data_IF_306426660842
#
_entry.id   IF_306426660842
#
_cell.length_a   1.000
_cell.length_b   1.000
_cell.length_c   1.000
_cell.angle_alpha   90.00
_cell.angle_beta   90.00
_cell.angle_gamma   90.00
#
_symmetry.space_group_name_H-M   'P 1'
#
loop_
_entity.id
_entity.type
_entity.pdbx_description
1 polymer ?
#
# COMPACT_ATOMS: atom_id res chain seq x y z
N UNK A 1 32.47 -19.08 19.26
CA UNK A 1 31.50 -18.63 19.37
C UNK A 1 30.74 -17.39 18.65
N UNK A 2 30.02 -17.83 17.92
CA UNK A 2 29.39 -16.61 17.05
C UNK A 2 28.15 -16.17 18.07
N UNK A 3 28.02 -14.64 18.08
CA UNK A 3 26.67 -13.85 18.73
C UNK A 3 25.59 -14.44 17.79
N UNK A 4 24.64 -15.57 18.50
CA UNK A 4 22.89 -15.19 17.67
C UNK A 4 22.70 -14.40 18.28
N UNK A 5 22.54 -13.22 16.82
CA UNK A 5 21.51 -11.79 16.66
C UNK A 5 20.63 -11.97 16.48
N UNK A 6 19.45 -13.36 16.53
CA UNK A 6 18.11 -13.41 16.29
C UNK A 6 17.11 -12.36 17.36
N UNK A 7 17.73 -11.89 18.10
CA UNK A 7 17.05 -11.27 18.97
C UNK A 7 16.54 -9.53 19.05
N UNK A 8 16.29 -9.06 17.88
CA UNK A 8 16.15 -7.97 17.15
C UNK A 8 14.73 -7.97 16.60
N UNK A 9 13.48 -7.78 17.83
CA UNK A 9 12.25 -6.67 17.06
C UNK A 9 11.73 -7.73 15.47
N UNK A 10 11.00 -8.81 15.99
CA UNK A 10 10.33 -9.04 14.46
C UNK A 10 8.97 -8.19 15.10
N UNK A 11 8.92 -6.66 14.50
CA UNK A 11 7.47 -6.59 14.11
C UNK A 11 7.21 -7.03 13.22
N UNK A 12 6.10 -8.28 13.59
CA UNK A 12 5.35 -8.55 12.87
C UNK A 12 4.69 -7.81 11.73
N UNK A 13 5.07 -8.21 10.68
CA UNK A 13 3.82 -7.53 9.38
C UNK A 13 2.82 -8.00 10.03
N UNK A 14 1.70 -7.38 9.73
CA UNK A 14 -0.08 -7.72 9.87
C UNK A 14 -0.36 -8.99 9.46
N UNK A 15 -0.77 -9.54 10.88
CA UNK A 15 -1.29 -10.94 10.40
C UNK A 15 -2.11 -11.39 9.28
N UNK A 16 -1.68 -12.40 8.28
CA UNK A 16 -2.18 -13.48 7.25
C UNK A 16 -3.75 -13.11 6.93
N UNK A 17 -4.48 -13.01 8.04
CA UNK A 17 -6.15 -13.34 8.06
C UNK A 17 -6.93 -12.55 7.51
N UNK A 18 -6.42 -10.82 7.53
CA UNK A 18 -7.05 -10.40 6.97
C UNK A 18 -6.23 -9.40 5.68
N UNK A 19 -6.19 -9.96 4.39
CA UNK A 19 -5.07 -9.12 3.45
C UNK A 19 -5.60 -8.29 2.23
N UNK A 20 -5.69 -7.12 2.97
CA UNK A 20 -6.49 -6.03 2.48
C UNK A 20 -6.07 -4.89 3.50
N UNK A 21 -5.47 -3.69 2.82
CA UNK A 21 -5.41 -2.57 3.78
C UNK A 21 -6.64 -1.52 3.06
N UNK A 22 -7.04 -0.34 3.57
CA UNK A 22 -7.27 1.17 3.80
C UNK A 22 -6.54 1.64 3.26
N UNK A 23 -6.53 2.89 1.74
CA UNK A 23 -5.24 3.81 1.59
C UNK A 23 -6.32 5.09 1.62
N UNK A 24 -5.22 5.96 2.42
CA UNK A 24 -5.79 7.07 3.04
C UNK A 24 -5.61 8.81 1.57
N UNK A 25 -5.47 8.27 0.47
CA UNK A 25 -4.66 9.23 -0.50
C UNK A 25 -6.15 10.08 -0.87
N UNK A 26 -7.02 9.51 -0.51
CA UNK A 26 -8.46 10.38 -0.55
C UNK A 26 -8.99 11.03 0.39
N UNK A 27 -8.65 10.75 1.54
CA UNK A 27 -8.83 11.66 2.93
C UNK A 27 -8.50 12.65 2.92
N UNK A 28 -9.57 14.10 3.43
CA UNK A 28 -9.35 14.87 3.63
C UNK A 28 -8.58 15.90 2.15
N UNK A 29 -8.84 14.98 0.97
CA UNK A 29 -9.31 15.57 -0.38
C UNK A 29 -10.45 15.16 -1.10
N UNK A 30 -10.99 13.68 -1.89
CA UNK A 30 -12.29 13.77 -2.07
C UNK A 30 -13.45 13.24 -0.78
N UNK A 31 -12.81 13.01 0.40
CA UNK A 31 -13.67 12.37 1.59
C UNK A 31 -13.17 13.36 2.61
N UNK A 32 -14.60 13.75 3.21
CA UNK A 32 -14.36 14.60 4.14
C UNK A 32 -14.59 13.87 5.85
N UNK A 33 -14.63 14.83 6.93
CA UNK A 33 -14.20 13.67 8.31
C UNK A 33 -15.35 12.71 8.21
N UNK A 34 -16.06 12.94 8.31
CA UNK A 34 -17.98 12.21 8.56
C UNK A 34 -17.68 11.23 7.06
N UNK A 35 -17.42 11.28 6.00
CA UNK A 35 -16.82 9.64 5.01
C UNK A 35 -16.00 9.37 5.38
N UNK A 36 -14.58 10.07 5.92
CA UNK A 36 -13.59 8.96 6.29
C UNK A 36 -13.84 8.21 7.32
N UNK A 37 -14.65 9.10 8.51
CA UNK A 37 -14.78 7.76 9.83
C UNK A 37 -15.59 6.64 9.51
N UNK A 38 -16.58 6.78 8.52
CA UNK A 38 -17.64 5.87 8.32
C UNK A 38 -16.75 4.51 7.74
N UNK A 39 -16.07 5.21 6.54
CA UNK A 39 -15.18 4.31 5.39
C UNK A 39 -14.25 3.63 6.73
N UNK A 40 -13.63 4.50 7.77
CA UNK A 40 -12.59 3.34 8.38
C UNK A 40 -13.61 2.62 9.62
N UNK A 41 -14.44 2.90 10.41
CA UNK A 41 -15.41 2.38 10.96
C UNK A 41 -15.90 0.81 9.96
N UNK A 42 -16.29 1.25 8.92
CA UNK A 42 -17.00 -0.10 8.56
C UNK A 42 -16.08 -1.03 8.13
N UNK A 43 -14.71 -0.37 7.35
CA UNK A 43 -13.70 -1.47 7.80
C UNK A 43 -12.84 -2.02 8.64
N UNK A 44 -13.06 -1.70 9.93
CA UNK A 44 -12.52 -2.22 11.01
C UNK A 44 -13.72 -2.89 11.70
N UNK A 45 -14.76 -2.76 11.47
CA UNK A 45 -15.79 -3.60 12.03
C UNK A 45 -15.93 -5.14 11.34
N UNK A 46 -15.28 -5.10 10.06
CA UNK A 46 -15.10 -6.10 8.73
C UNK A 46 -13.87 -6.91 9.46
N UNK A 47 -13.29 -6.39 10.25
CA UNK A 47 -11.89 -6.96 10.56
C UNK A 47 -11.09 -6.87 9.97
N UNK A 48 -11.00 -5.29 9.39
CA UNK A 48 -9.68 -4.70 8.79
C UNK A 48 -8.84 -3.97 9.49
N UNK A 49 -7.85 -4.24 9.53
CA UNK A 49 -6.62 -3.32 10.73
C UNK A 49 -5.39 -2.53 9.94
N UNK A 50 -5.27 -2.77 8.80
CA UNK A 50 -4.23 -2.01 8.28
C UNK A 50 -4.51 -1.41 7.39
N UNK A 51 -4.04 0.44 8.11
CA UNK A 51 -4.21 1.31 7.25
C UNK A 51 -3.01 2.08 6.71
N UNK A 52 -2.74 2.64 5.38
CA UNK A 52 -1.81 3.13 4.73
C UNK A 52 -2.53 4.74 4.19
N UNK A 53 -1.30 5.19 4.45
CA UNK A 53 -1.41 6.82 4.24
C UNK A 53 0.02 7.53 4.08
N UNK A 54 0.09 8.58 3.54
CA UNK A 54 1.07 9.47 3.60
C UNK A 54 1.33 10.83 3.99
N UNK A 55 2.51 11.25 4.11
CA UNK A 55 2.65 12.58 4.97
C UNK A 55 2.47 13.72 3.72
N UNK A 56 2.23 13.98 2.42
CA UNK A 56 1.69 14.37 2.02
C UNK A 56 0.39 14.69 1.37
N UNK A 57 -0.55 12.98 1.71
CA UNK A 57 -2.10 13.28 1.35
C UNK A 57 -2.79 14.44 1.78
N UNK A 58 -3.35 15.06 0.64
CA UNK A 58 -4.01 16.39 1.29
C UNK A 58 -3.21 16.95 2.02
N UNK A 59 -1.75 17.33 1.78
CA UNK A 59 -0.78 17.86 3.12
C UNK A 59 -1.28 17.72 4.80
N UNK A 60 -0.96 16.12 4.32
CA UNK A 60 -0.92 15.65 6.08
C UNK A 60 -2.63 15.54 6.71
N UNK A 61 -3.41 16.13 6.04
CA UNK A 61 -4.76 15.86 6.73
C UNK A 61 -5.19 14.49 6.22
N UNK A 62 -5.05 13.78 5.51
CA UNK A 62 -5.29 12.31 5.66
C UNK A 62 -4.39 11.68 6.87
N UNK A 63 -3.25 12.06 7.83
CA UNK A 63 -3.15 11.40 8.84
C UNK A 63 -3.33 12.20 10.07
N UNK A 64 -3.90 13.38 9.83
CA UNK A 64 -4.75 14.05 11.09
C UNK A 64 -6.26 13.43 11.16
N UNK A 65 -7.00 13.02 10.23
CA UNK A 65 -8.41 12.41 10.08
C UNK A 65 -7.55 10.86 10.76
N UNK A 66 -7.09 10.38 10.22
CA UNK A 66 -6.73 8.96 10.68
C UNK A 66 -6.28 8.46 12.45
N UNK A 67 -5.63 9.72 12.67
CA UNK A 67 -5.06 10.31 14.42
C UNK A 67 -5.88 10.35 14.89
N UNK A 68 -7.35 11.64 14.66
CA UNK A 68 -8.82 11.61 14.87
C UNK A 68 -9.43 10.53 15.31
N UNK A 69 -9.07 9.57 14.00
CA UNK A 69 -10.37 8.65 14.23
C UNK A 69 -9.51 7.39 15.46
N UNK A 70 -8.22 6.99 15.32
CA UNK A 70 -7.94 6.02 15.74
C UNK A 70 -7.60 6.05 17.32
N UNK A 71 -7.94 7.84 17.53
CA UNK A 71 -8.15 8.44 19.35
C UNK A 71 -9.35 8.04 19.68
N UNK A 72 -10.42 8.77 19.31
CA UNK A 72 -11.82 8.84 19.09
C UNK A 72 -12.30 7.40 19.31
N UNK A 73 -11.94 6.40 18.90
CA UNK A 73 -12.61 4.81 18.69
C UNK A 73 -11.48 4.02 19.89
N UNK A 74 -10.19 4.40 20.16
CA UNK A 74 -9.74 4.20 21.04
C UNK A 74 -9.14 2.91 20.56
N UNK A 75 -8.42 2.81 19.31
CA UNK A 75 -8.27 1.28 18.34
C UNK A 75 -6.90 1.57 18.19
N UNK A 76 -5.86 2.42 18.82
CA UNK A 76 -4.69 2.06 18.40
C UNK A 76 -4.06 0.75 18.58
N UNK A 77 -3.86 0.31 19.14
CA UNK A 77 -3.62 -1.28 19.38
C UNK A 77 -4.24 -2.37 18.39
N UNK A 78 -5.11 -1.64 18.02
CA UNK A 78 -5.73 -2.82 17.16
C UNK A 78 -5.62 -2.50 15.61
N UNK A 79 -5.30 -1.49 15.42
CA UNK A 79 -4.71 -1.18 14.05
C UNK A 79 -3.12 -1.30 13.73
N UNK A 80 -2.98 -1.46 12.43
CA UNK A 80 -1.28 -1.54 12.08
C UNK A 80 -1.54 -0.10 10.66
N UNK A 81 -0.41 1.00 11.60
CA UNK A 81 -0.66 2.41 10.75
C UNK A 81 0.92 2.09 9.97
N UNK A 82 0.53 2.67 8.52
CA UNK A 82 1.52 2.50 7.93
C UNK A 82 1.29 3.97 7.64
N UNK A 83 2.57 4.70 7.25
CA UNK A 83 2.61 5.78 6.73
C UNK A 83 3.95 6.34 5.46
N UNK A 84 4.11 6.74 5.26
CA UNK A 84 5.36 7.17 3.45
C UNK A 84 5.58 9.01 3.76
N UNK A 85 6.91 8.82 3.96
CA UNK A 85 7.52 10.35 4.54
C UNK A 85 8.40 10.66 3.19
N UNK A 86 8.84 11.62 2.96
CA UNK A 86 10.12 12.14 1.79
C UNK A 86 9.11 13.37 0.56
N UNK A 87 7.90 13.03 0.77
CA UNK A 87 7.55 14.03 -0.25
C UNK A 87 6.57 15.13 0.30
N UNK A 88 6.60 15.17 1.39
CA UNK A 88 6.13 16.68 2.15
C UNK A 88 6.64 17.86 2.12
N UNK A 89 6.12 18.95 1.35
CA UNK A 89 7.16 19.89 1.07
C UNK A 89 7.50 20.63 2.46
N UNK A 90 7.60 20.81 3.69
CA UNK A 90 8.05 20.98 4.91
C UNK A 90 8.98 19.83 5.25
N UNK A 91 8.81 18.71 4.65
CA UNK A 91 10.29 18.07 5.30
C UNK A 91 10.69 17.19 3.72
N UNK A 92 11.14 17.35 2.76
CA UNK A 92 10.99 16.65 1.37
C UNK A 92 12.65 15.99 1.55
N UNK A 93 12.52 15.12 0.85
CA UNK A 93 13.54 13.92 0.91
C UNK A 93 13.84 12.91 1.68
N UNK A 94 15.31 12.31 1.71
CA UNK A 94 15.50 11.41 2.79
C UNK A 94 16.77 11.31 3.28
N UNK A 95 17.12 12.72 3.59
CA UNK A 95 18.29 13.42 4.40
C UNK A 95 17.90 13.09 6.03
N UNK A 96 18.94 12.73 6.89
CA UNK A 96 18.81 12.61 8.25
C UNK A 96 17.79 13.56 8.79
N UNK A 97 18.12 14.88 8.50
CA UNK A 97 17.07 15.77 8.91
C UNK A 97 15.36 15.93 8.26
N UNK A 98 15.40 15.51 7.25
CA UNK A 98 14.21 14.98 7.04
C UNK A 98 13.52 13.75 6.90
N UNK A 99 13.94 12.71 7.28
CA UNK A 99 13.56 11.80 8.12
C UNK A 99 13.24 11.64 9.30
N UNK A 100 14.03 12.68 10.17
CA UNK A 100 13.33 13.00 11.86
C UNK A 100 12.36 14.08 11.58
N UNK A 101 12.68 15.04 11.20
CA UNK A 101 11.34 16.02 11.18
C UNK A 101 10.01 15.13 10.99
N UNK A 102 9.67 14.81 9.09
CA UNK A 102 8.95 14.03 9.24
C UNK A 102 7.98 13.06 9.56
N UNK A 103 8.99 12.31 10.59
CA UNK A 103 8.22 11.39 11.80
C UNK A 103 7.96 11.69 12.53
N UNK A 104 8.42 12.59 13.05
CA UNK A 104 7.78 13.40 14.11
C UNK A 104 6.39 14.65 13.60
N UNK A 105 6.56 14.65 12.52
CA UNK A 105 5.56 14.80 12.00
C UNK A 105 4.03 14.19 11.91
N UNK A 106 4.63 13.21 11.61
CA UNK A 106 3.35 12.04 11.69
C UNK A 106 2.85 11.57 12.25
N UNK A 107 3.63 11.42 13.53
CA UNK A 107 3.75 11.38 14.99
C UNK A 107 2.47 12.00 15.59
N UNK A 108 2.30 13.43 15.21
CA UNK A 108 1.79 14.43 15.87
C UNK A 108 0.41 14.21 15.30
N UNK A 109 0.31 14.31 13.63
CA UNK A 109 -0.77 14.45 13.07
C UNK A 109 -1.47 12.76 13.31
N UNK A 110 -1.05 12.21 13.39
CA UNK A 110 -1.66 10.81 13.53
C UNK A 110 -2.01 10.54 14.90
N UNK A 111 -1.63 11.15 16.03
CA UNK A 111 -1.60 11.12 17.77
C UNK A 111 -1.69 9.76 17.73
N UNK A 112 -0.56 9.58 17.78
CA UNK A 112 0.22 8.08 18.41
C UNK A 112 1.86 8.25 18.70
N UNK A 113 2.11 7.30 19.32
CA UNK A 113 3.66 7.67 19.70
C UNK A 113 4.27 6.87 19.07
N UNK A 114 3.87 6.08 18.08
CA UNK A 114 4.59 5.18 17.23
C UNK A 114 4.01 4.51 15.71
N UNK A 115 4.41 4.49 15.31
CA UNK A 115 4.57 4.12 12.96
C UNK A 115 4.25 2.67 13.57
N UNK A 116 3.43 1.89 12.68
CA UNK A 116 4.31 0.09 12.63
C UNK A 116 5.00 0.18 11.28
N UNK A 117 4.74 0.68 10.68
CA UNK A 117 5.70 0.55 9.25
C UNK A 117 5.93 2.52 8.61
N UNK A 118 7.17 2.60 8.67
CA UNK A 118 7.36 3.83 7.85
C UNK A 118 7.85 3.32 6.58
N UNK A 119 7.23 4.00 5.59
CA UNK A 119 8.44 3.86 4.36
C UNK A 119 8.60 5.12 3.50
N UNK A 120 10.12 5.07 2.95
CA UNK A 120 10.46 5.83 2.16
C UNK A 120 9.49 5.84 0.65
N UNK A 121 9.18 7.12 0.25
CA UNK A 121 8.38 7.47 -0.73
C UNK A 121 8.99 8.03 -1.90
N UNK A 122 9.94 6.90 -2.83
CA UNK A 122 10.57 7.31 -3.86
C UNK A 122 12.00 7.10 -3.57
N UNK A 123 12.68 7.27 -4.65
CA UNK A 123 14.36 6.82 -4.73
C UNK A 123 14.56 8.72 -4.53
N UNK A 124 15.28 8.87 -3.61
CA UNK A 124 16.27 9.99 -3.67
C UNK A 124 17.51 10.02 -3.49
N UNK A 125 18.16 9.77 -4.82
CA UNK A 125 19.61 9.47 -5.15
C UNK A 125 20.27 10.60 -4.89
N UNK A 126 20.27 11.94 -4.63
CA UNK A 126 20.88 12.91 -3.77
C UNK A 126 21.69 12.65 -2.31
N UNK A 127 20.64 11.85 -1.78
CA UNK A 127 20.57 11.58 -0.22
C UNK A 127 21.43 9.88 0.03
N UNK A 128 22.63 9.68 0.10
CA UNK A 128 22.92 7.89 0.18
C UNK A 128 22.36 7.39 1.20
N UNK A 129 21.94 6.36 0.58
CA UNK A 129 21.35 4.84 1.63
C UNK A 129 21.66 4.81 3.03
N UNK A 130 23.00 4.81 3.18
CA UNK A 130 23.94 4.84 4.56
C UNK A 130 23.00 5.93 4.94
N UNK A 131 23.16 6.98 4.96
CA UNK A 131 22.44 8.16 5.81
C UNK A 131 21.09 7.91 6.42
N UNK A 132 19.86 7.49 5.12
CA UNK A 132 18.37 7.34 5.44
C UNK A 132 18.10 6.09 6.21
N UNK A 133 19.51 5.19 6.30
CA UNK A 133 19.11 3.81 6.40
C UNK A 133 19.55 3.99 8.44
N UNK A 134 20.46 4.88 8.38
CA UNK A 134 20.63 5.39 9.63
C UNK A 134 20.03 5.97 10.24
N UNK A 135 19.72 6.96 9.70
CA UNK A 135 18.52 8.44 10.29
C UNK A 135 17.08 7.16 10.81
N UNK A 136 17.01 5.66 9.82
CA UNK A 136 15.29 4.74 10.32
C UNK A 136 16.26 3.68 11.21
N UNK A 137 17.07 3.68 11.31
CA UNK A 137 17.70 2.68 12.91
C UNK A 137 17.70 3.80 14.51
N UNK A 138 17.74 4.65 14.05
CA UNK A 138 17.66 6.09 15.08
C UNK A 138 16.07 5.98 15.40
N UNK A 139 15.35 6.00 14.73
CA UNK A 139 13.68 5.81 14.49
C UNK A 139 13.22 4.81 15.62
N UNK A 140 13.52 3.33 15.11
CA UNK A 140 13.31 2.38 15.10
C UNK A 140 14.19 2.59 16.77
N UNK A 141 15.41 2.75 16.86
CA UNK A 141 16.02 2.36 18.64
C UNK A 141 15.18 3.29 19.75
N UNK A 142 14.77 4.55 18.88
CA UNK A 142 13.81 5.48 19.74
C UNK A 142 11.93 4.73 20.21
N UNK A 143 11.85 3.53 19.47
CA UNK A 143 10.67 3.42 19.44
C UNK A 143 9.87 4.11 18.41
N UNK A 144 9.72 4.89 17.80
CA UNK A 144 9.15 5.94 17.10
C UNK A 144 8.50 5.14 15.64
N UNK A 145 9.41 3.95 15.35
CA UNK A 145 8.62 3.24 14.08
C UNK A 145 9.55 2.19 14.66
N UNK A 146 8.33 0.96 14.43
CA UNK A 146 8.52 -0.66 14.71
C UNK A 146 9.24 -1.16 13.31
N UNK A 147 9.05 -0.54 11.82
CA UNK A 147 9.90 -1.19 10.76
C UNK A 147 9.41 -0.18 9.83
N UNK A 148 10.32 -0.76 8.94
CA UNK A 148 11.13 0.20 7.48
C UNK A 148 10.70 -0.33 6.15
N UNK A 149 9.97 -0.07 6.00
CA UNK A 149 9.56 -0.26 3.96
C UNK A 149 9.94 0.67 2.56
N UNK A 150 9.73 0.55 1.39
CA UNK A 150 10.02 1.28 0.73
C UNK A 150 9.02 1.34 -0.02
N UNK A 151 8.76 3.10 -0.82
CA UNK A 151 7.63 3.01 -1.91
C UNK A 151 8.07 3.39 -3.32
N UNK A 152 7.72 2.56 -4.29
CA UNK A 152 8.14 2.84 -5.62
C UNK A 152 9.42 3.09 -5.81
N UNK A 153 10.13 1.47 -5.30
CA UNK A 153 11.63 1.79 -5.61
C UNK A 153 11.41 0.37 -6.74
N UNK A 154 12.79 0.76 -7.46
CA UNK A 154 12.93 -0.79 -8.26
C UNK A 154 13.98 -2.25 -7.53
N UNK A 155 13.55 -3.38 -8.31
CA UNK A 155 14.40 -4.41 -7.16
C UNK A 155 16.20 -3.84 -6.85
N UNK A 156 16.31 -3.47 -8.34
CA UNK A 156 17.35 -3.04 -8.01
C UNK A 156 18.18 -2.30 -6.92
N UNK A 157 17.28 -1.00 -6.81
CA UNK A 157 17.58 -0.34 -5.40
C UNK A 157 16.91 -1.14 -4.49
N UNK A 158 16.44 -2.36 -4.20
CA UNK A 158 16.14 -2.91 -2.85
C UNK A 158 16.94 -3.41 -2.82
N UNK A 159 17.59 -4.25 -3.69
CA UNK A 159 18.96 -4.83 -3.66
C UNK A 159 20.11 -4.15 -3.15
N UNK A 160 20.47 -3.09 -3.60
CA UNK A 160 21.13 -2.28 -3.20
C UNK A 160 20.72 -1.98 -1.58
N UNK A 161 20.09 -1.42 -1.22
CA UNK A 161 19.49 -0.72 -0.03
C UNK A 161 19.70 -1.99 0.81
N UNK A 162 19.38 -3.38 0.71
CA UNK A 162 19.91 -4.42 1.50
C UNK A 162 21.49 -4.52 1.79
N UNK A 163 21.76 -4.54 0.75
CA UNK A 163 23.42 -4.49 0.46
C UNK A 163 23.97 -3.59 1.76
N UNK A 164 23.32 -2.38 1.78
CA UNK A 164 24.10 -1.21 2.34
C UNK A 164 23.63 -1.50 3.75
N UNK A 165 22.33 -2.33 4.05
CA UNK A 165 21.93 -2.26 5.11
C UNK A 165 22.78 -3.37 5.90
N UNK A 166 23.34 -4.39 5.16
CA UNK A 166 23.44 -5.71 5.65
C UNK A 166 25.56 -4.96 6.37
N UNK A 167 25.69 -4.42 5.28
CA UNK A 167 27.20 -4.29 5.13
C UNK A 167 27.57 -3.25 6.63
N UNK A 168 26.81 -2.30 6.88
CA UNK A 168 26.47 -1.34 8.30
C UNK A 168 26.20 -2.19 9.84
N UNK A 169 24.91 -3.14 9.42
CA UNK A 169 24.46 -3.76 10.30
C UNK A 169 22.74 -2.73 10.59
N UNK A 170 22.59 -1.84 9.58
CA UNK A 170 21.27 -1.18 9.91
C UNK A 170 20.10 -1.94 9.56
N UNK A 171 18.95 -1.53 9.52
CA UNK A 171 17.82 -1.81 9.54
C UNK A 171 17.19 -2.44 7.88
N UNK A 172 16.79 -3.18 7.66
CA UNK A 172 16.21 -3.95 6.03
C UNK A 172 14.84 -3.24 6.32
N UNK A 173 14.82 -3.09 5.10
CA UNK A 173 13.16 -2.85 4.49
C UNK A 173 12.69 -4.45 4.49
N UNK A 174 11.47 -4.48 5.28
CA UNK A 174 10.44 -5.47 5.43
C UNK A 174 9.44 -5.55 4.61
N UNK A 175 8.91 -4.87 3.61
CA UNK A 175 8.11 -5.07 2.81
C UNK A 175 8.35 -3.65 1.40
N UNK A 176 7.69 -3.90 0.47
CA UNK A 176 7.93 -2.38 -0.53
C UNK A 176 6.48 -2.35 -1.12
N UNK A 177 6.01 -1.14 -0.85
CA UNK A 177 4.71 -0.56 -2.11
C UNK A 177 4.95 0.09 -3.28
N UNK A 178 4.14 -1.00 -4.04
CA UNK A 178 4.23 -0.49 -5.58
C UNK A 178 2.44 -0.62 -6.48
N UNK A 179 2.58 0.06 -7.22
CA UNK A 179 1.58 -0.06 -8.57
C UNK A 179 2.02 -1.43 -8.86
N UNK A 180 0.49 -2.40 -8.84
CA UNK A 180 -0.04 -3.31 -8.89
C UNK A 180 -0.80 -3.80 -9.41
N UNK A 181 -1.79 -4.62 -10.80
CA UNK A 181 -2.80 -4.60 -11.24
C UNK A 181 -2.88 -5.51 -12.68
N UNK A 182 -3.67 -5.81 -13.32
CA UNK A 182 -4.01 -6.72 -14.17
C UNK A 182 -3.44 -5.42 -14.62
N UNK A 183 -3.70 -4.56 -15.01
CA UNK A 183 -3.22 -3.19 -15.89
C UNK A 183 -1.76 -2.65 -15.42
N UNK A 184 -1.36 -2.66 -14.93
CA UNK A 184 0.23 -2.81 -14.41
C UNK A 184 0.89 -3.34 -13.51
N UNK A 185 1.21 -5.14 -14.24
CA UNK A 185 1.59 -6.18 -13.68
C UNK A 185 2.89 -6.02 -14.71
N UNK A 186 3.45 -5.79 -15.73
CA UNK A 186 5.19 -6.10 -16.13
C UNK A 186 6.15 -5.54 -15.44
N UNK A 187 5.96 -4.09 -14.99
CA UNK A 187 6.83 -3.70 -14.13
C UNK A 187 7.39 -4.35 -12.81
N UNK A 188 5.99 -4.87 -11.97
CA UNK A 188 6.19 -5.81 -11.12
C UNK A 188 7.10 -7.17 -11.10
N UNK A 189 6.31 -7.99 -12.07
CA UNK A 189 6.39 -8.96 -12.41
C UNK A 189 8.25 -9.24 -13.01
N UNK A 190 8.79 -8.57 -13.67
CA UNK A 190 9.91 -8.52 -14.25
C UNK A 190 11.35 -7.94 -13.63
N UNK A 191 10.84 -6.84 -12.84
CA UNK A 191 12.27 -6.20 -11.82
C UNK A 191 11.44 -6.20 -10.21
N UNK A 192 10.26 -5.84 -9.55
CA UNK A 192 10.30 -5.83 -8.63
C UNK A 192 9.82 -7.52 -8.03
N UNK A 193 9.37 -8.27 -8.04
CA UNK A 193 9.11 -9.82 -7.79
C UNK A 193 10.37 -10.52 -7.60
N UNK A 194 11.05 -10.40 -8.59
CA UNK A 194 12.26 -11.27 -8.22
C UNK A 194 13.05 -10.88 -7.70
N UNK A 195 13.55 -9.58 -7.05
CA UNK A 195 13.98 -9.07 -5.86
C UNK A 195 13.19 -9.51 -4.36
N UNK A 196 12.05 -8.83 -4.51
CA UNK A 196 11.63 -9.45 -3.44
C UNK A 196 11.73 -10.81 -2.86
N UNK A 197 11.42 -11.94 -3.78
CA UNK A 197 11.56 -13.42 -3.52
C UNK A 197 13.37 -13.05 -3.06
N UNK A 198 14.31 -13.08 -3.76
CA UNK A 198 15.46 -13.06 -2.90
C UNK A 198 15.48 -12.75 -1.75
N UNK A 199 15.18 -11.16 -1.14
CA UNK A 199 15.07 -10.82 -0.04
C UNK A 199 14.15 -11.39 1.06
N UNK A 200 13.52 -12.25 0.32
CA UNK A 200 12.01 -12.63 1.46
C UNK A 200 11.03 -11.49 2.43
N UNK A 201 10.90 -10.34 1.10
CA UNK A 201 9.87 -9.35 1.64
C UNK A 201 8.57 -9.63 1.25
N UNK A 202 7.75 -9.32 1.24
CA UNK A 202 6.08 -8.54 0.50
C UNK A 202 6.24 -7.64 -0.11
N UNK A 203 5.11 -7.73 -0.94
CA UNK A 203 4.80 -6.56 -1.66
C UNK A 203 3.14 -5.72 -1.07
N UNK A 204 2.76 -4.86 -0.83
CA UNK A 204 1.19 -3.91 -1.22
C UNK A 204 1.41 -3.34 -2.41
N UNK A 205 0.48 -3.84 -2.88
CA UNK A 205 -0.04 -3.96 -4.06
C UNK A 205 -0.84 -2.43 -3.78
N UNK A 206 -0.08 -1.52 -4.13
CA UNK A 206 -1.18 -0.25 -4.55
C UNK A 206 -1.94 -0.05 -6.04
N UNK A 207 -3.06 0.74 -6.06
CA UNK A 207 -3.88 0.89 -7.04
C UNK A 207 -4.67 -0.30 -7.60
N UNK A 208 -5.02 -1.40 -7.03
CA UNK A 208 -4.76 -2.87 -7.14
C UNK A 208 -6.28 -2.75 -8.14
N UNK A 209 -6.96 -1.83 -7.90
CA UNK A 209 -8.35 -1.67 -9.16
C UNK A 209 -7.92 -0.39 -10.27
N UNK A 210 -6.87 -0.35 -10.84
CA UNK A 210 -6.48 0.66 -11.51
C UNK A 210 -7.30 2.02 -11.57
N UNK A 211 -7.08 2.68 -10.35
CA UNK A 211 -7.95 4.03 -10.28
C UNK A 211 -9.11 3.52 -10.27
N UNK A 212 -9.94 2.32 -10.25
CA UNK A 212 -11.55 1.99 -10.42
C UNK A 212 -11.73 1.69 -12.03
N UNK A 213 -10.63 1.51 -12.63
CA UNK A 213 -10.98 1.35 -13.91
C UNK A 213 -11.55 -0.63 -14.43
N UNK A 214 -10.84 -1.42 -13.19
CA UNK A 214 -11.21 -2.78 -13.34
C UNK A 214 -12.72 -3.50 -11.97
N UNK A 215 -13.09 -2.11 -11.81
CA UNK A 215 -14.36 -2.11 -11.76
C UNK A 215 -15.44 -2.53 -12.45
N UNK A 216 -14.93 -1.96 -13.48
CA UNK A 216 -16.06 -1.58 -15.23
C UNK A 216 -16.83 -0.74 -14.91
N UNK A 217 -16.65 0.30 -14.06
CA UNK A 217 -17.07 1.52 -14.06
C UNK A 217 -17.42 2.67 -15.14
N UNK A 218 -16.28 2.74 -15.66
CA UNK A 218 -15.65 3.58 -16.86
C UNK A 218 -15.80 2.62 -18.00
N UNK A 219 -16.49 2.75 -19.02
CA UNK A 219 -16.56 2.13 -20.44
C UNK A 219 -16.07 3.41 -21.16
N UNK A 220 -16.04 4.56 -20.88
CA UNK A 220 -16.07 5.89 -21.80
C UNK A 220 -15.16 6.73 -21.19
N UNK A 221 -14.83 7.66 -21.88
CA UNK A 221 -14.28 9.07 -21.14
C UNK A 221 -15.06 9.63 -20.12
N UNK A 222 -16.45 9.52 -20.91
CA UNK A 222 -17.64 10.62 -19.94
C UNK A 222 -17.91 9.69 -18.90
N UNK A 223 -17.60 8.76 -18.61
CA UNK A 223 -17.59 7.59 -17.55
C UNK A 223 -16.68 8.25 -16.10
N UNK A 224 -15.61 9.06 -16.69
CA UNK A 224 -13.79 8.86 -15.47
C UNK A 224 -14.38 10.45 -14.92
N UNK A 225 -14.52 10.19 -14.23
CA UNK A 225 -14.85 11.51 -13.28
C UNK A 225 -13.95 12.77 -13.60
N UNK A 226 -14.52 13.60 -13.45
CA UNK A 226 -13.31 14.85 -13.69
C UNK A 226 -11.93 15.43 -12.89
N UNK A 227 -11.67 14.37 -12.38
CA UNK A 227 -10.71 14.73 -11.10
C UNK A 227 -9.34 14.03 -11.67
N UNK A 228 -8.26 14.46 -11.16
CA UNK A 228 -6.64 14.36 -11.20
C UNK A 228 -6.38 12.91 -10.72
N UNK A 229 -7.47 12.22 -9.39
CA UNK A 229 -7.41 11.10 -8.62
C UNK A 229 -7.90 9.56 -10.12
N UNK A 230 -8.69 9.94 -10.81
CA UNK A 230 -9.42 9.58 -12.00
C UNK A 230 -8.73 9.84 -13.05
N UNK A 231 -8.09 10.69 -13.12
CA UNK A 231 -7.62 11.09 -14.81
C UNK A 231 -6.55 9.66 -15.47
N UNK A 232 -5.99 8.80 -14.55
CA UNK A 232 -5.41 7.51 -14.66
C UNK A 232 -6.28 6.13 -15.25
N UNK A 233 -7.42 6.53 -14.75
CA UNK A 233 -8.15 5.53 -15.50
C UNK A 233 -8.35 5.26 -17.02
N UNK A 234 -8.43 6.65 -17.28
CA UNK A 234 -9.29 6.71 -18.94
C UNK A 234 -7.86 6.54 -19.52
N UNK A 235 -6.61 6.16 -19.35
CA UNK A 235 -5.06 5.44 -19.73
C UNK A 235 -5.43 4.29 -20.14
N UNK A 236 -7.08 3.46 -19.67
CA UNK A 236 -6.66 2.23 -19.63
C UNK A 236 -7.97 1.92 -20.85
N UNK A 237 -9.06 3.09 -20.98
CA UNK A 237 -9.84 3.25 -22.05
C UNK A 237 -9.49 2.73 -23.44
N UNK A 238 -9.27 1.58 -23.71
CA UNK A 238 -8.05 1.12 -24.83
C UNK A 238 -8.60 -0.69 -25.24
N UNK A 239 -8.27 -0.85 -26.04
CA UNK A 239 -8.12 -2.44 -26.81
C UNK A 239 -7.77 -3.33 -25.93
N UNK A 240 -6.50 -3.02 -24.85
CA UNK A 240 -6.10 -3.77 -24.39
C UNK A 240 -6.71 -3.98 -22.86
N UNK A 241 -7.33 -2.78 -22.37
CA UNK A 241 -8.69 -2.62 -20.95
C UNK A 241 -9.28 -3.21 -21.25
N UNK A 242 -10.02 -3.43 -22.54
CA UNK A 242 -11.14 -3.83 -22.28
C UNK A 242 -11.26 -5.13 -23.11
N UNK A 243 -10.42 -5.74 -23.38
CA UNK A 243 -10.00 -7.24 -23.49
C UNK A 243 -9.46 -7.82 -21.61
N UNK A 244 -9.16 -6.91 -20.45
CA UNK A 244 -9.14 -7.48 -19.36
C UNK A 244 -10.68 -7.38 -19.15
N UNK A 245 -11.52 -6.06 -19.13
CA UNK A 245 -12.41 -5.88 -18.94
C UNK A 245 -13.46 -7.11 -18.88
N UNK A 246 -13.15 -7.78 -20.41
CA UNK A 246 -14.43 -8.40 -20.83
C UNK A 246 -13.80 -10.19 -20.06
N UNK A 247 -12.58 -10.02 -19.49
CA UNK A 247 -11.69 -11.28 -19.05
C UNK A 247 -12.22 -11.24 -17.71
N UNK A 248 -12.65 -10.61 -17.26
CA UNK A 248 -12.68 -9.73 -16.01
C UNK A 248 -14.35 -9.92 -15.50
N UNK A 249 -15.08 -10.15 -16.38
CA UNK A 249 -16.55 -10.12 -16.86
C UNK A 249 -16.97 -11.93 -16.74
N UNK A 250 -16.26 -12.58 -17.72
CA UNK A 250 -16.46 -13.97 -17.61
C UNK A 250 -16.15 -14.43 -15.82
N UNK A 251 -14.97 -14.00 -15.81
CA UNK A 251 -14.60 -14.99 -14.66
C UNK A 251 -15.72 -14.46 -12.96
N UNK A 252 -16.57 -12.73 -12.94
CA UNK A 252 -17.06 -12.65 -12.22
C UNK A 252 -18.04 -13.11 -12.25
N UNK A 253 -18.95 -13.58 -13.66
CA UNK A 253 -19.86 -14.57 -14.05
C UNK A 253 -20.28 -16.43 -13.37
N UNK A 254 -18.86 -16.43 -13.54
CA UNK A 254 -18.49 -18.00 -12.53
C UNK A 254 -18.27 -17.73 -11.42
N UNK A 255 -17.79 -16.74 -10.99
CA UNK A 255 -17.98 -16.77 -9.32
C UNK A 255 -19.30 -16.18 -8.78
N UNK A 256 -19.83 -15.40 -9.34
CA UNK A 256 -21.38 -14.79 -8.52
C UNK A 256 -20.33 -13.43 -7.98
N UNK A 257 -19.68 -12.88 -8.49
CA UNK A 257 -18.88 -11.89 -7.34
C UNK A 257 -19.25 -10.63 -8.82
N UNK A 258 -18.20 -8.96 -7.81
CA UNK A 258 -18.13 -7.85 -8.98
C UNK A 258 -16.56 -8.38 -9.43
N UNK A 259 -16.14 -7.18 -10.56
CA UNK A 259 -15.38 -7.58 -11.42
C UNK A 259 -14.20 -6.76 -10.08
N UNK A 260 -14.28 -5.80 -9.49
CA UNK A 260 -13.46 -5.12 -8.21
C UNK A 260 -13.44 -5.98 -7.32
N UNK A 261 -14.20 -7.50 -6.79
CA UNK A 261 -13.36 -8.19 -6.31
C UNK A 261 -12.61 -9.89 -6.89
N UNK A 262 -13.08 -9.89 -8.20
CA UNK A 262 -12.15 -10.85 -9.14
C UNK A 262 -10.55 -10.28 -9.32
N UNK A 263 -11.21 -8.51 -9.73
CA UNK A 263 -9.21 -8.26 -9.64
C UNK A 263 -8.75 -7.97 -8.52
N UNK A 264 -8.90 -7.63 -7.09
CA UNK A 264 -8.31 -7.76 -5.78
C UNK A 264 -7.72 -9.47 -5.25
N UNK A 265 -8.87 -10.58 -5.80
CA UNK A 265 -8.68 -11.92 -5.90
C UNK A 265 -7.08 -12.55 -6.75
N UNK A 266 -7.37 -11.81 -7.91
CA UNK A 266 -6.41 -11.89 -8.62
C UNK A 266 -4.43 -11.63 -8.14
N UNK A 267 -4.65 -10.21 -7.19
CA UNK A 267 -3.37 -9.62 -6.70
C UNK A 267 -3.10 -10.14 -5.97
N UNK A 268 -4.12 -10.50 -4.62
CA UNK A 268 -3.80 -11.56 -3.53
C UNK A 268 -3.43 -13.06 -4.10
N UNK A 269 -3.75 -13.52 -5.27
CA UNK A 269 -2.84 -15.01 -5.47
C UNK A 269 -1.59 -14.38 -6.28
N UNK A 270 -0.97 -13.38 -6.25
CA UNK A 270 -0.01 -13.55 -6.65
C UNK A 270 1.27 -13.75 -5.53
N UNK A 271 2.28 -14.17 -5.68
CA UNK A 271 3.40 -14.15 -4.72
C UNK A 271 3.64 -13.02 -4.23
N UNK A 272 4.44 -13.05 -2.75
CA UNK A 272 5.25 -12.26 -2.27
C UNK A 272 3.92 -10.94 -2.02
N UNK A 273 2.77 -11.17 -2.26
CA UNK A 273 1.62 -10.37 -2.44
C UNK A 273 1.05 -10.37 -0.73
N UNK A 274 1.28 -9.16 0.10
CA UNK A 274 1.27 -8.91 1.89
C UNK A 274 -0.55 -9.18 1.33
N UNK A 275 -1.06 -7.72 0.98
CA UNK A 275 -2.10 -7.52 0.49
C UNK A 275 -2.38 -6.37 -0.18
N UNK A 276 -3.30 -6.21 -1.12
CA UNK A 276 -3.97 -5.12 -1.82
C UNK A 276 -3.94 -3.95 -0.92
N UNK A 277 -4.04 -2.41 -1.82
CA UNK A 277 -3.99 -1.18 -0.84
C UNK A 277 -5.24 -0.32 -1.94
N UNK A 278 -6.58 -0.37 -1.03
CA UNK A 278 -7.09 -0.35 -1.60
C UNK A 278 -7.94 1.17 -1.04
N UNK A 279 -8.69 1.95 -2.25
CA UNK A 279 -9.30 3.17 -1.72
C UNK A 279 -11.14 3.10 -1.57
N UNK A 280 -11.51 3.51 -0.59
CA UNK A 280 -13.59 3.51 -0.13
C UNK A 280 -13.37 5.08 0.29
N UNK A 281 -14.74 5.47 -0.57
CA UNK A 281 -14.94 6.62 -0.44
C UNK A 281 -16.57 6.44 0.82
N UNK A 282 -17.25 5.16 1.20
CA UNK A 282 -18.12 4.98 1.43
C UNK A 282 -18.30 3.65 2.67
N UNK A 283 -18.95 3.64 3.20
CA UNK A 283 -18.82 2.52 4.08
C UNK A 283 -19.66 0.65 2.84
N UNK A 284 -20.72 1.24 2.07
CA UNK A 284 -21.20 0.52 0.99
C UNK A 284 -19.47 -0.30 0.54
N UNK A 285 -18.94 0.75 -0.16
CA UNK A 285 -17.42 0.44 -1.20
C UNK A 285 -16.68 -0.51 -0.31
N UNK A 286 -16.45 -0.13 1.18
CA UNK A 286 -15.89 -1.14 2.24
C UNK A 286 -16.62 -2.52 1.99
N UNK A 287 -17.61 -2.66 1.91
CA UNK A 287 -18.17 -3.86 1.89
C UNK A 287 -18.12 -5.19 0.82
N UNK A 288 -18.16 -4.12 -0.24
CA UNK A 288 -17.99 -4.57 -1.51
C UNK A 288 -16.19 -5.00 -1.55
N UNK A 289 -15.43 -4.26 -0.78
CA UNK A 289 -13.73 -4.60 -1.35
C UNK A 289 -13.88 -5.66 -0.48
N UNK A 290 -14.44 -5.90 1.39
CA UNK A 290 -14.25 -6.85 2.20
C UNK A 290 -14.99 -8.29 1.39
N UNK A 291 -15.75 -8.02 0.95
CA UNK A 291 -16.28 -9.53 0.33
C UNK A 291 -15.45 -10.09 -0.40
N UNK A 292 -14.42 -9.46 -1.41
CA UNK A 292 -13.14 -9.92 -2.18
C UNK A 292 -11.94 -11.00 -1.76
N UNK A 293 -11.91 -10.80 -0.29
CA UNK A 293 -11.24 -11.45 0.90
C UNK A 293 -11.27 -13.27 0.87
N UNK A 294 -12.14 -13.54 1.06
CA UNK A 294 -12.91 -14.83 0.94
C UNK A 294 -12.57 -15.37 -0.67
N UNK A 295 -12.79 -14.80 -1.51
CA UNK A 295 -13.11 -14.96 -3.44
C UNK A 295 -11.45 -15.71 -3.62
N UNK A 296 -12.02 -16.89 -3.40
CA UNK A 296 -10.48 -17.70 -4.30
C UNK A 296 -10.84 -18.17 -5.77
N UNK A 297 -9.93 -17.79 -6.98
CA UNK A 297 -10.20 -18.07 -8.13
C UNK A 297 -9.57 -19.12 -8.53
N UNK A 298 -10.19 -19.67 -9.38
CA UNK A 298 -9.81 -21.52 -9.94
C UNK A 298 -8.47 -21.33 -10.71
N UNK A 299 -7.36 -22.19 -10.72
CA UNK A 299 -6.25 -22.00 -11.81
C UNK A 299 -6.74 -21.47 -13.37
N UNK A 300 -8.19 -22.06 -13.59
CA UNK A 300 -8.28 -21.96 -15.12
C UNK A 300 -9.04 -20.22 -15.52
N UNK A 301 -9.56 -19.64 -14.59
CA UNK A 301 -9.99 -18.01 -14.09
C UNK A 301 -8.17 -17.38 -13.89
N UNK A 302 -7.49 -17.99 -13.12
CA UNK A 302 -6.08 -16.97 -13.38
C UNK A 302 -5.49 -17.12 -14.49
N UNK A 303 -5.68 -18.23 -15.23
CA UNK A 303 -5.00 -18.39 -16.66
C UNK A 303 -5.66 -17.52 -17.77
N UNK A 304 -6.81 -17.09 -17.46
CA UNK A 304 -7.34 -16.38 -18.34
C UNK A 304 -7.70 -14.95 -18.12
N UNK A 305 -7.39 -14.21 -16.84
CA UNK A 305 -7.03 -13.29 -16.85
C UNK A 305 -5.52 -12.37 -16.69
N UNK A 306 -4.77 -13.76 -16.53
CA UNK A 306 -2.86 -13.40 -17.09
C UNK A 306 -3.00 -13.19 -18.65
N UNK A 307 -3.28 -14.13 -19.57
CA UNK A 307 -3.44 -14.17 -20.99
C UNK A 307 -4.28 -12.59 -21.34
N UNK A 308 -5.19 -12.30 -20.52
CA UNK A 308 -5.97 -10.72 -21.15
C UNK A 308 -5.00 -9.85 -20.60
N UNK A 309 -3.92 -9.92 -19.59
CA UNK A 309 -3.09 -8.86 -19.18
C UNK A 309 -1.94 -8.59 -19.58
N UNK A 310 -1.68 -9.47 -20.18
CA UNK A 310 -0.50 -9.20 -21.30
C UNK A 310 -0.23 -8.54 -22.55
#
# INVERSE_FOLDING_TARGET
MTPNNDASTSAALPPARFRLAIDGSIFGWASGVEATAAVLDAFHDAGGRLISTADHYAGGRSEVMIGNWVRTRTVRSQVFLATKIGRHPDAPGLSAHSIAAAADACLERLQTDHIDLLSFDGDHPQTPLEESLTAAAALIDSGKIRALSASSYSGARLLQATKAADELGLPRFRAVFSPYSLMTRRPVENDLLPAVSTLGIGIFARLPLANGFLTGAYRSHNDVPESIMFADAAQHLGRAGFRVLKALEQVASEQGASLGACALAWVRSRPNVIAPVVRAASADQVAELVASIDLVLQPHQLATLDRASE
#
